data_IF_547424701287
#
_entry.id   IF_547424701287
#
_cell.length_a   1.000
_cell.length_b   1.000
_cell.length_c   1.000
_cell.angle_alpha   90.00
_cell.angle_beta   90.00
_cell.angle_gamma   90.00
#
_symmetry.space_group_name_H-M   'P 1'
#
loop_
_entity.id
_entity.type
_entity.pdbx_description
1 polymer ?
#
# COMPACT_ATOMS: atom_id res chain seq x y z
N UNK A 1 -7.24 9.21 -11.47
CA UNK A 1 -7.35 7.92 -11.01
C UNK A 1 -7.65 7.29 -9.97
N UNK A 2 -7.94 6.72 -9.53
CA UNK A 2 -8.18 5.52 -8.21
C UNK A 2 -7.04 4.90 -8.23
N UNK A 3 -6.20 4.48 -6.88
CA UNK A 3 -4.83 3.24 -7.78
C UNK A 3 -5.31 2.68 -5.69
N UNK A 4 -5.55 0.92 -6.13
CA UNK A 4 -5.32 -0.37 -5.04
C UNK A 4 -4.06 -0.53 -5.34
N UNK A 5 -3.27 -0.68 -4.13
CA UNK A 5 -1.95 -0.79 -3.81
C UNK A 5 -1.46 -1.99 -2.79
N UNK A 6 -0.41 -3.10 -3.39
CA UNK A 6 -0.23 -3.77 -2.55
C UNK A 6 1.00 -3.95 -3.14
N UNK A 7 2.19 -4.72 -1.56
CA UNK A 7 3.17 -5.13 -1.67
C UNK A 7 3.56 -6.63 -2.03
N UNK A 8 3.98 -7.30 -2.55
CA UNK A 8 4.33 -8.53 -2.70
C UNK A 8 5.99 -9.32 -3.27
N UNK A 9 6.76 -8.99 -1.76
CA UNK A 9 7.90 -8.99 -1.84
C UNK A 9 8.22 -10.11 -1.13
N UNK A 10 9.32 -10.78 -1.00
CA UNK A 10 10.38 -12.18 -0.29
C UNK A 10 9.73 -13.27 -0.46
N UNK A 11 9.58 -14.46 0.79
CA UNK A 11 8.56 -15.34 0.47
C UNK A 11 8.08 -15.65 1.46
N UNK A 12 7.20 -14.45 2.36
CA UNK A 12 6.98 -14.82 3.40
C UNK A 12 5.23 -15.23 3.06
N UNK A 13 4.50 -14.67 1.92
CA UNK A 13 3.35 -14.89 1.39
C UNK A 13 3.46 -15.84 -0.15
N UNK A 14 2.49 -16.72 -0.53
CA UNK A 14 2.35 -17.04 -1.86
C UNK A 14 1.30 -16.41 -2.53
N UNK A 15 2.07 -16.87 -3.72
CA UNK A 15 1.19 -15.60 -4.88
C UNK A 15 0.00 -15.53 -4.79
N UNK A 16 -0.71 -16.52 -4.47
CA UNK A 16 -2.11 -16.48 -3.80
C UNK A 16 -2.99 -15.60 -3.18
N UNK A 17 -2.52 -15.35 -2.77
CA UNK A 17 -2.63 -13.51 -1.51
C UNK A 17 -3.05 -12.28 -2.51
N UNK A 18 -1.85 -12.40 -3.64
CA UNK A 18 -2.17 -10.98 -4.38
C UNK A 18 -3.82 -11.16 -5.21
N UNK A 19 -3.72 -12.67 -5.66
CA UNK A 19 -4.63 -13.13 -6.26
C UNK A 19 -6.23 -13.28 -5.88
N UNK A 20 -5.83 -13.19 -4.47
CA UNK A 20 -7.23 -12.85 -3.50
C UNK A 20 -7.60 -11.85 -3.46
N UNK A 21 -6.47 -11.23 -3.14
CA UNK A 21 -6.87 -9.52 -2.80
C UNK A 21 -7.49 -8.69 -3.82
N UNK A 22 -7.08 -9.31 -5.17
CA UNK A 22 -7.28 -8.66 -6.58
C UNK A 22 -8.65 -8.63 -6.39
N UNK A 23 -9.11 -10.21 -6.60
CA UNK A 23 -10.60 -10.85 -7.00
C UNK A 23 -11.42 -10.16 -6.06
N UNK A 24 -11.12 -9.72 -4.57
CA UNK A 24 -11.75 -9.24 -3.46
C UNK A 24 -12.03 -7.81 -3.61
N UNK A 25 -10.93 -7.10 -4.50
CA UNK A 25 -11.09 -5.33 -4.92
C UNK A 25 -12.22 -5.78 -5.83
N UNK A 26 -11.87 -6.38 -6.71
CA UNK A 26 -12.95 -6.18 -8.16
C UNK A 26 -14.24 -6.53 -7.34
N UNK A 27 -14.29 -7.35 -6.65
CA UNK A 27 -15.75 -7.34 -5.90
C UNK A 27 -16.56 -6.58 -5.40
N UNK A 28 -16.06 -5.88 -4.30
CA UNK A 28 -16.08 -5.11 -3.08
C UNK A 28 -15.54 -3.06 -3.54
N UNK A 29 -15.43 -2.98 -4.91
CA UNK A 29 -14.86 -1.63 -5.08
C UNK A 29 -15.65 -1.50 -6.29
N UNK A 30 -16.54 -0.58 -6.82
CA UNK A 30 -17.10 -0.36 -8.02
C UNK A 30 -16.61 1.06 -8.49
N UNK A 31 -15.68 1.82 -7.53
CA UNK A 31 -14.88 2.90 -8.36
C UNK A 31 -13.74 2.54 -9.50
N UNK A 32 -13.79 3.15 -10.26
CA UNK A 32 -12.84 2.48 -11.24
C UNK A 32 -11.38 3.00 -10.90
N UNK A 33 -10.51 2.38 -10.87
CA UNK A 33 -9.41 2.38 -10.47
C UNK A 33 -8.47 0.68 -11.31
N UNK A 34 -7.09 1.81 -10.93
CA UNK A 34 -5.91 0.55 -10.82
C UNK A 34 -5.57 0.18 -10.18
N UNK A 35 -5.37 -1.39 -10.17
CA UNK A 35 -4.95 -2.63 -9.12
C UNK A 35 -3.06 -2.45 -9.69
N UNK A 36 -2.41 -2.39 -8.73
CA UNK A 36 -1.32 -1.73 -8.74
C UNK A 36 -0.04 -2.78 -7.53
N UNK A 37 0.79 -3.82 -7.88
CA UNK A 37 1.40 -4.86 -7.67
C UNK A 37 2.46 -4.37 -7.54
N UNK A 38 3.49 -3.74 -6.38
CA UNK A 38 4.65 -3.66 -6.60
C UNK A 38 5.55 -5.12 -5.41
N UNK A 39 6.71 -5.32 -6.70
CA UNK A 39 6.81 -6.52 -6.72
C UNK A 39 8.83 -6.66 -6.66
N UNK A 40 9.40 -7.57 -6.09
CA UNK A 40 10.48 -8.38 -6.69
C UNK A 40 10.54 -9.40 -7.23
N UNK A 41 9.26 -10.34 -7.46
CA UNK A 41 8.97 -11.08 -8.33
C UNK A 41 8.90 -11.01 -9.98
N UNK A 42 9.67 -11.03 -11.03
CA UNK A 42 9.76 -10.68 -12.38
C UNK A 42 8.76 -11.18 -13.36
N UNK A 43 8.41 -12.19 -12.84
CA UNK A 43 7.26 -13.11 -13.34
C UNK A 43 5.68 -12.84 -12.90
N UNK A 44 5.48 -11.84 -12.12
CA UNK A 44 4.15 -11.36 -11.35
C UNK A 44 2.85 -10.87 -12.48
N UNK A 45 3.13 -10.51 -13.95
CA UNK A 45 2.51 -10.29 -15.01
C UNK A 45 2.15 -11.45 -15.12
N UNK A 46 3.02 -12.79 -15.49
CA UNK A 46 2.04 -13.92 -15.70
C UNK A 46 1.17 -14.24 -14.59
N UNK A 47 0.77 -14.44 -13.93
CA UNK A 47 0.52 -14.96 -12.23
C UNK A 47 -0.85 -14.03 -12.19
N UNK A 48 -0.96 -12.18 -12.02
CA UNK A 48 -2.29 -11.95 -11.94
C UNK A 48 -2.71 -11.01 -13.18
N UNK A 49 -3.64 -11.24 -13.73
CA UNK A 49 -4.32 -11.19 -14.84
C UNK A 49 -5.80 -10.00 -14.77
N UNK A 50 -5.77 -8.97 -15.50
CA UNK A 50 -6.94 -8.09 -15.24
C UNK A 50 -6.33 -7.24 -16.24
N UNK A 51 -7.29 -6.28 -16.84
CA UNK A 51 -7.52 -5.31 -17.78
C UNK A 51 -7.03 -4.29 -16.96
N UNK A 52 -7.62 -4.03 -15.27
CA UNK A 52 -6.97 -3.20 -14.66
C UNK A 52 -5.94 -2.99 -14.09
N UNK A 53 -4.91 -3.91 -13.98
CA UNK A 53 -3.70 -4.46 -13.40
C UNK A 53 -2.45 -4.34 -13.76
N UNK A 54 -1.85 -3.50 -12.62
CA UNK A 54 -0.17 -2.90 -13.56
C UNK A 54 0.44 -3.39 -11.69
N UNK A 55 1.77 -3.92 -13.18
CA UNK A 55 2.82 -4.53 -12.04
C UNK A 55 4.08 -4.23 -12.39
N UNK A 56 4.55 -3.33 -10.97
CA UNK A 56 5.87 -2.46 -10.94
C UNK A 56 6.94 -3.33 -10.21
N UNK A 57 8.22 -2.72 -10.25
CA UNK A 57 9.27 -3.36 -9.79
C UNK A 57 9.09 -2.87 -8.29
N UNK A 58 9.59 -3.07 -6.84
CA UNK A 58 10.00 -2.62 -5.99
C UNK A 58 10.81 -1.53 -6.28
N UNK A 59 10.64 -0.38 -5.68
CA UNK A 59 11.73 0.77 -6.27
C UNK A 59 13.14 0.61 -5.69
N UNK A 60 13.37 -0.07 -4.30
CA UNK A 60 14.34 -0.09 -3.55
C UNK A 60 14.52 -1.36 -2.50
N UNK A 61 15.73 -1.88 -2.74
CA UNK A 61 15.63 -3.43 -2.16
C UNK A 61 16.28 -3.14 -1.10
N UNK A 62 17.34 -2.11 -0.46
CA UNK A 62 17.72 -2.40 0.50
C UNK A 62 16.72 -2.18 2.22
N UNK A 63 15.34 -1.89 2.32
CA UNK A 63 14.37 -2.13 3.44
C UNK A 63 13.78 -3.64 3.29
N UNK A 64 14.19 -3.87 4.65
CA UNK A 64 13.56 -5.62 5.27
C UNK A 64 11.91 -5.55 5.75
N UNK A 65 11.39 -6.25 5.43
CA UNK A 65 10.12 -6.12 6.22
C UNK A 65 9.28 -5.28 6.09
N UNK A 66 8.33 -5.02 7.21
CA UNK A 66 7.56 -4.27 6.54
C UNK A 66 7.94 -2.62 6.53
N UNK A 67 9.41 -2.55 6.60
CA UNK A 67 9.99 -1.06 5.92
C UNK A 67 9.70 -1.01 4.53
N UNK A 68 9.16 -1.75 4.01
CA UNK A 68 9.60 -2.16 2.11
C UNK A 68 8.21 -0.97 2.10
N UNK A 69 7.17 -0.62 3.10
CA UNK A 69 6.08 0.13 3.05
C UNK A 69 6.74 1.58 2.73
N UNK A 70 7.59 1.94 2.90
CA UNK A 70 8.07 3.06 2.86
C UNK A 70 8.30 3.48 1.56
N UNK A 71 8.92 2.58 0.49
CA UNK A 71 9.02 2.45 -1.14
C UNK A 71 7.88 3.55 -1.56
N UNK A 72 6.60 3.28 -1.07
CA UNK A 72 5.13 3.71 -1.51
C UNK A 72 5.11 5.47 -1.52
N UNK A 73 5.66 5.63 -0.39
CA UNK A 73 6.07 7.31 -0.63
C UNK A 73 6.79 8.02 -0.87
N UNK A 74 8.24 7.00 -2.24
CA UNK A 74 8.40 7.58 -2.40
C UNK A 74 8.36 8.21 -4.23
N UNK A 75 8.71 9.44 -4.56
CA UNK A 75 8.76 9.59 -6.20
C UNK A 75 9.15 8.40 -7.11
N UNK A 76 9.76 7.60 -6.84
CA UNK A 76 10.11 6.45 -7.80
C UNK A 76 8.88 5.31 -7.72
N UNK A 77 7.92 5.74 -6.73
CA UNK A 77 6.65 5.01 -6.66
C UNK A 77 5.73 5.03 -7.80
N UNK A 78 5.89 6.31 -8.29
CA UNK A 78 5.18 7.06 -9.51
C UNK A 78 3.46 6.74 -9.60
N UNK A 79 2.96 7.09 -7.82
CA UNK A 79 1.50 6.86 -7.71
C UNK A 79 0.99 8.42 -7.11
N UNK A 80 0.38 8.49 -8.62
CA UNK A 80 -0.68 9.85 -9.25
C UNK A 80 -1.91 9.62 -8.86
N UNK A 81 -2.61 10.76 -7.75
CA UNK A 81 -3.86 10.39 -7.05
C UNK A 81 -4.31 9.81 -5.70
N UNK A 82 -4.99 9.46 -5.53
CA UNK A 82 -5.28 9.23 -4.05
C UNK A 82 -5.00 7.28 -4.26
N UNK A 83 -4.48 6.78 -3.26
CA UNK A 83 -3.90 5.81 -3.35
C UNK A 83 -4.99 4.75 -1.97
N UNK A 84 -5.03 3.76 -2.15
CA UNK A 84 -5.66 2.69 -1.33
C UNK A 84 -4.79 1.42 -1.36
N UNK A 85 -3.71 1.62 -0.06
CA UNK A 85 -3.14 0.13 0.45
C UNK A 85 -3.41 -0.62 0.80
N UNK A 86 -3.34 -1.97 0.76
CA UNK A 86 -3.95 -2.88 1.87
C UNK A 86 -2.64 -3.82 1.73
N UNK A 87 -2.25 -4.55 3.13
CA UNK A 87 -1.34 -5.38 3.09
C UNK A 87 -1.90 -6.68 2.73
N UNK A 88 -1.38 -7.87 1.79
CA UNK A 88 -1.93 -8.91 1.23
C UNK A 88 -2.31 -10.09 2.31
N UNK A 89 -2.69 -10.05 3.85
CA UNK A 89 -3.39 -10.51 4.49
C UNK A 89 -4.93 -9.61 5.18
N UNK A 90 -4.97 -8.74 4.20
CA UNK A 90 -6.61 -7.90 4.41
C UNK A 90 -7.77 -8.97 3.85
N UNK A 91 -8.63 -9.43 4.88
CA UNK A 91 -9.80 -9.80 4.27
C UNK A 91 -10.65 -8.70 3.64
N UNK A 92 -11.33 -8.71 2.31
CA UNK A 92 -12.41 -7.44 2.34
C UNK A 92 -14.18 -8.42 2.09
N UNK A 93 -14.54 -7.85 2.79
CA UNK A 93 -16.05 -8.63 3.45
C UNK A 93 -17.41 -7.77 2.72
N UNK A 94 -16.92 -6.35 2.45
CA UNK A 94 -17.98 -5.88 2.41
C UNK A 94 -17.87 -4.34 1.54
N UNK A 95 -18.72 -3.78 0.30
CA UNK A 95 -18.12 -2.56 -0.06
C UNK A 95 -17.07 -1.61 0.38
N UNK A 96 -16.22 -0.96 -0.40
CA UNK A 96 -14.97 -0.44 0.60
C UNK A 96 -14.73 0.52 -0.21
N UNK A 97 -15.76 1.25 -1.30
CA UNK A 97 -15.88 2.82 -1.70
C UNK A 97 -15.73 3.86 -0.61
N UNK A 98 -16.49 3.63 0.38
CA UNK A 98 -16.26 4.54 1.52
C UNK A 98 -14.83 5.09 1.58
N UNK A 99 -13.46 4.03 1.60
CA UNK A 99 -12.71 4.79 1.62
C UNK A 99 -11.93 5.62 0.82
N UNK A 100 -12.46 6.02 -0.44
CA UNK A 100 -12.31 6.77 -1.34
C UNK A 100 -13.40 7.76 -0.90
N UNK A 101 -14.37 7.73 -0.76
CA UNK A 101 -15.50 9.16 -0.25
C UNK A 101 -15.52 9.64 0.67
N UNK A 102 -14.90 8.75 2.25
CA UNK A 102 -14.91 9.75 3.54
C UNK A 102 -14.23 10.79 3.63
N UNK A 103 -14.43 11.17 3.76
CA UNK A 103 -13.65 12.76 3.81
C UNK A 103 -12.69 12.57 2.92
N UNK A 104 -13.48 13.25 1.56
CA UNK A 104 -12.39 13.05 -0.16
C UNK A 104 -11.70 14.25 0.26
N UNK A 105 -11.40 15.69 0.81
CA UNK A 105 -10.74 16.58 1.05
C UNK A 105 -9.04 16.08 2.17
N UNK A 106 -9.34 15.25 2.77
CA UNK A 106 -8.40 14.73 3.64
C UNK A 106 -7.12 13.58 2.63
N UNK A 107 -6.30 14.39 2.73
CA UNK A 107 -4.99 13.38 1.75
C UNK A 107 -4.25 12.26 2.56
N UNK A 108 -4.80 12.11 3.93
CA UNK A 108 -4.27 10.17 4.58
C UNK A 108 -5.13 9.97 5.32
N UNK A 109 -5.41 8.77 5.27
CA UNK A 109 -6.84 7.88 6.27
C UNK A 109 -5.78 6.96 6.47
N UNK A 110 -5.70 6.38 7.77
CA UNK A 110 -4.79 5.31 8.68
C UNK A 110 -5.98 4.99 9.55
N UNK A 111 -5.82 3.32 9.44
CA UNK A 111 -6.56 2.77 10.56
C UNK A 111 -6.23 2.75 11.82
N UNK A 112 -7.15 2.95 12.78
CA UNK A 112 -7.01 3.08 14.16
C UNK A 112 -6.13 1.41 14.81
N UNK A 113 -4.87 1.53 15.71
CA UNK A 113 -4.33 0.83 16.20
C UNK A 113 -5.50 0.05 16.79
N UNK A 114 -5.68 -1.73 16.72
CA UNK A 114 -6.54 -2.60 17.46
C UNK A 114 -5.91 -2.34 19.12
N UNK A 115 -4.99 -2.15 19.30
CA UNK A 115 -4.67 -2.17 21.08
C UNK A 115 -5.03 -0.67 21.27
N UNK A 116 -6.25 -0.12 22.05
CA UNK A 116 -6.90 1.11 22.06
C UNK A 116 -6.21 1.58 23.10
N UNK A 117 -5.23 0.98 23.95
CA UNK A 117 -4.59 2.12 24.71
C UNK A 117 -3.69 2.17 24.57
N UNK A 118 -2.99 2.53 22.81
CA UNK A 118 -2.28 3.32 22.57
C UNK A 118 -2.58 3.86 21.72
N UNK A 119 -2.43 5.14 21.18
CA UNK A 119 -2.73 6.40 20.23
C UNK A 119 -2.12 6.11 18.96
N UNK A 120 -1.72 4.81 18.74
CA UNK A 120 -1.11 4.19 17.28
C UNK A 120 -2.00 3.94 16.16
N UNK A 121 -1.22 3.92 15.15
CA UNK A 121 -2.16 3.55 13.85
C UNK A 121 -1.87 2.53 13.67
N UNK A 122 -2.13 1.52 12.57
CA UNK A 122 -2.12 -0.10 11.71
C UNK A 122 -2.35 0.89 10.38
N UNK A 123 -1.23 0.23 9.72
CA UNK A 123 -0.68 0.75 8.13
C UNK A 123 -1.47 -0.61 7.50
N UNK A 124 -1.87 -1.79 8.08
CA UNK A 124 -2.34 -2.32 7.05
C UNK A 124 -3.54 -2.20 6.16
N UNK A 125 -4.17 -0.94 6.24
CA UNK A 125 -4.88 -0.15 5.20
C UNK A 125 -4.58 1.37 5.31
N UNK A 126 -4.50 1.95 4.58
CA UNK A 126 -3.98 3.26 4.25
C UNK A 126 -4.50 3.97 2.51
N UNK A 127 -5.26 4.74 2.97
CA UNK A 127 -5.39 5.73 1.45
C UNK A 127 -4.46 6.91 2.15
N UNK A 128 -4.11 7.49 1.08
CA UNK A 128 -2.74 8.39 0.98
C UNK A 128 -3.07 9.15 -0.50
N UNK A 129 -1.78 10.37 -0.52
CA UNK A 129 -1.56 10.73 -1.55
C UNK A 129 -0.09 11.04 -1.62
N UNK A 130 0.35 10.98 -2.83
CA UNK A 130 1.75 11.22 -2.46
C UNK A 130 2.21 12.63 -2.79
N UNK A 131 1.46 13.41 -3.08
CA UNK A 131 1.82 14.90 -3.17
C UNK A 131 1.74 15.50 -1.85
N UNK A 132 1.31 14.84 -0.73
CA UNK A 132 1.50 15.04 0.75
C UNK A 132 2.53 13.91 1.56
N UNK A 133 2.20 12.28 0.96
CA UNK A 133 3.23 11.67 1.83
C UNK A 133 4.47 11.50 1.51
N UNK A 134 5.16 11.84 0.37
CA UNK A 134 6.60 12.30 -0.39
C UNK A 134 7.20 13.44 1.08
N UNK A 135 6.68 14.71 1.25
CA UNK A 135 7.52 15.46 1.64
C UNK A 135 7.15 14.70 3.41
N UNK A 136 6.06 14.34 3.86
CA UNK A 136 5.99 14.46 5.51
C UNK A 136 6.66 12.65 5.82
N UNK A 137 6.25 11.83 4.81
CA UNK A 137 6.84 10.50 4.83
C UNK A 137 8.31 10.11 4.76
N UNK A 138 8.55 10.39 3.17
CA UNK A 138 9.82 9.83 2.42
C UNK A 138 11.10 10.97 3.09
N UNK A 139 10.42 12.22 2.82
CA UNK A 139 11.84 13.22 2.60
C UNK A 139 12.09 13.41 4.47
N UNK A 140 11.16 13.00 4.95
CA UNK A 140 11.55 13.26 6.72
C UNK A 140 12.45 12.32 7.12
N UNK A 141 11.77 10.70 6.68
CA UNK A 141 12.65 9.50 6.84
C UNK A 141 13.91 9.53 5.89
N UNK A 142 14.20 9.89 4.69
CA UNK A 142 15.60 10.49 3.91
C UNK A 142 16.38 11.16 5.26
N UNK A 143 16.17 12.36 5.64
CA UNK A 143 16.88 13.16 6.28
C UNK A 143 17.17 12.92 7.92
N UNK A 144 16.42 12.08 8.14
CA UNK A 144 16.57 11.84 9.26
C UNK A 144 16.98 9.84 9.88
N UNK A 145 17.46 9.03 8.14
CA UNK A 145 17.19 8.05 8.86
C UNK A 145 17.97 7.01 9.20
N UNK A 146 19.43 7.49 9.78
CA UNK A 146 20.10 7.08 10.96
C UNK A 146 19.10 6.85 12.19
N UNK A 147 17.93 7.73 12.51
CA UNK A 147 17.47 7.80 13.68
C UNK A 147 16.13 6.86 13.61
N UNK A 148 15.67 6.50 12.53
CA UNK A 148 14.66 6.09 12.30
C UNK A 148 15.13 4.17 12.05
N UNK A 149 16.16 3.98 11.83
CA UNK A 149 16.45 2.77 11.50
C UNK A 149 16.98 1.87 12.89
N UNK A 150 17.05 3.15 13.90
CA UNK A 150 17.27 2.51 14.81
C UNK A 150 15.85 2.13 15.63
N UNK A 151 14.52 2.16 15.35
CA UNK A 151 12.99 2.44 15.91
C UNK A 151 12.69 0.90 15.60
N UNK A 152 12.46 -0.08 16.18
CA UNK A 152 11.96 -1.27 15.98
C UNK A 152 10.49 -0.89 15.18
N UNK A 153 9.83 -1.48 14.36
CA UNK A 153 8.72 -1.66 13.96
C UNK A 153 7.61 -2.16 14.70
N UNK A 154 6.24 -2.47 13.77
CA UNK A 154 5.33 -2.71 15.14
C UNK A 154 5.28 -4.53 14.92
#
# INVERSE_FOLDING_TARGET
>A
MKNVVCLYWGNKYKVEYVNILYNMTQRHLTIPHKFIIYTDHVKMHKIVKGDNVEVRKVPFHDYQGWWNKLTLFSPEANLEGDSLYFDLDVVITDNIDSFFTHEEDTKVVLMRDFNTTTKSFNSSIMRFNNQVMTPCVWDLYQSEKKKFDRMQGD
#
